data_IF_180973767476
#
_entry.id   IF_180973767476
#
_cell.length_a   1.000
_cell.length_b   1.000
_cell.length_c   1.000
_cell.angle_alpha   90.00
_cell.angle_beta   90.00
_cell.angle_gamma   90.00
#
_symmetry.space_group_name_H-M   'P 1'
#
loop_
_entity.id
_entity.type
_entity.pdbx_description
1 polymer ?
#
# COMPACT_ATOMS: atom_id res chain seq x y z
N UNK A 1 -10.45 -4.29 17.19
CA UNK A 1 -9.73 -3.98 16.01
C UNK A 1 -10.60 -3.49 14.96
N UNK A 2 -11.64 -4.52 14.76
CA UNK A 2 -12.69 -4.91 14.02
C UNK A 2 -14.47 -3.89 14.09
N UNK A 3 -14.18 -3.32 14.86
CA UNK A 3 -15.51 -2.66 15.21
C UNK A 3 -16.04 -1.53 13.94
N UNK A 4 -15.12 -0.89 13.19
CA UNK A 4 -14.82 -0.05 12.46
C UNK A 4 -16.02 -0.68 11.22
N UNK A 5 -15.41 -2.14 11.34
CA UNK A 5 -16.59 -2.71 9.52
C UNK A 5 -17.92 -3.25 10.36
N UNK A 6 -18.54 -2.79 11.21
CA UNK A 6 -19.59 -3.13 12.05
C UNK A 6 -20.64 -1.52 11.45
N UNK A 7 -19.53 -0.47 11.45
CA UNK A 7 -19.91 0.85 11.68
C UNK A 7 -20.76 1.10 10.59
N UNK A 8 -21.61 2.15 10.25
CA UNK A 8 -22.68 2.37 9.60
C UNK A 8 -21.38 3.14 8.30
N UNK A 9 -21.17 3.87 8.87
CA UNK A 9 -19.82 4.68 8.01
C UNK A 9 -18.73 3.83 7.24
N UNK A 10 -19.11 2.84 7.53
CA UNK A 10 -18.33 1.71 7.05
C UNK A 10 -18.37 1.47 5.07
N UNK A 11 -19.68 1.72 5.19
CA UNK A 11 -20.57 1.70 3.62
C UNK A 11 -20.05 3.03 3.16
N UNK A 12 -19.69 3.98 3.50
CA UNK A 12 -19.17 5.05 2.93
C UNK A 12 -17.69 5.45 3.23
N UNK A 13 -17.38 4.81 3.55
CA UNK A 13 -15.64 4.11 3.46
C UNK A 13 -15.01 4.05 1.83
N UNK A 14 -14.40 4.79 1.05
CA UNK A 14 -13.59 4.57 -0.34
C UNK A 14 -12.39 3.32 0.07
N UNK A 15 -11.90 2.66 1.04
CA UNK A 15 -11.48 2.20 1.05
C UNK A 15 -10.45 1.71 2.30
N UNK A 16 -10.16 1.07 3.38
CA UNK A 16 -9.35 0.44 4.18
C UNK A 16 -7.81 1.01 3.70
N UNK A 17 -7.22 1.79 4.71
CA UNK A 17 -5.30 1.97 4.03
C UNK A 17 -4.75 1.38 5.41
N UNK A 18 -3.98 0.38 4.96
CA UNK A 18 -2.57 -0.59 5.91
C UNK A 18 -1.60 0.36 5.46
N UNK A 19 -0.89 0.98 6.21
CA UNK A 19 0.07 1.88 6.40
C UNK A 19 1.33 1.36 7.37
N UNK A 20 2.77 0.67 6.99
CA UNK A 20 3.36 0.66 7.82
C UNK A 20 4.55 1.21 7.22
N UNK A 21 4.80 1.53 8.64
CA UNK A 21 7.13 1.98 8.85
C UNK A 21 7.65 1.74 7.74
N UNK A 22 8.91 2.44 8.22
CA UNK A 22 10.68 1.96 7.19
C UNK A 22 10.67 0.72 7.60
N UNK A 23 10.42 0.15 9.01
CA UNK A 23 10.99 -1.37 8.99
C UNK A 23 9.67 -2.28 8.63
N UNK A 24 7.90 -2.04 7.54
CA UNK A 24 7.20 -2.62 7.31
C UNK A 24 7.60 -3.90 6.48
N UNK A 25 6.67 -5.06 6.81
CA UNK A 25 7.26 -6.56 6.17
C UNK A 25 5.96 -6.50 5.37
N UNK A 26 5.60 -7.52 4.13
CA UNK A 26 5.13 -8.09 3.44
C UNK A 26 4.74 -9.21 4.39
N UNK A 27 5.25 -9.78 5.27
CA UNK A 27 4.48 -11.02 6.78
C UNK A 27 3.46 -9.84 7.48
N UNK A 28 3.96 -8.79 8.18
CA UNK A 28 3.19 -7.43 8.39
C UNK A 28 1.96 -7.15 7.70
N UNK A 29 2.06 -7.26 6.50
CA UNK A 29 1.10 -6.62 5.47
C UNK A 29 -0.22 -8.16 5.43
N UNK A 30 0.62 -9.11 5.24
CA UNK A 30 -0.37 -10.23 5.14
C UNK A 30 -1.11 -10.56 6.50
N UNK A 31 -0.55 -10.41 7.75
CA UNK A 31 -0.66 -10.77 8.89
C UNK A 31 -2.29 -9.61 9.16
N UNK A 32 -2.21 -7.97 8.67
CA UNK A 32 -2.91 -7.16 8.67
C UNK A 32 -4.27 -7.70 8.03
N UNK A 33 -3.90 -7.73 6.35
CA UNK A 33 -4.73 -8.23 5.05
C UNK A 33 -5.60 -8.88 5.92
N UNK A 34 -4.77 -10.51 6.53
CA UNK A 34 -5.70 -10.90 7.24
C UNK A 34 -7.01 -10.96 8.09
N UNK A 35 -6.43 -10.00 9.31
CA UNK A 35 -7.46 -9.35 9.90
C UNK A 35 -8.95 -8.93 9.04
N UNK A 36 -7.87 -7.74 8.50
CA UNK A 36 -8.89 -6.57 7.90
C UNK A 36 -9.74 -7.87 6.56
N UNK A 37 -9.69 -8.55 5.94
CA UNK A 37 -10.60 -9.49 5.13
C UNK A 37 -11.34 -10.43 6.47
N UNK A 38 -10.74 -11.01 7.45
CA UNK A 38 -12.03 -11.36 8.41
C UNK A 38 -13.24 -10.68 8.24
N UNK A 39 -13.42 -9.38 8.62
CA UNK A 39 -14.02 -8.27 8.94
C UNK A 39 -15.29 -8.07 7.70
N UNK A 40 -14.81 -8.87 6.39
CA UNK A 40 -15.83 -9.25 5.38
C UNK A 40 -16.35 -7.50 4.72
N UNK A 41 -15.50 -6.75 4.84
CA UNK A 41 -15.93 -5.14 4.53
C UNK A 41 -15.31 -5.51 2.89
N UNK A 42 -16.75 -4.58 2.03
CA UNK A 42 -16.72 -5.07 0.68
C UNK A 42 -16.10 -3.69 0.31
N UNK A 43 -15.32 -2.76 1.01
CA UNK A 43 -14.04 -2.00 0.18
C UNK A 43 -13.11 -2.03 0.10
N UNK A 44 -12.07 -1.79 -1.00
CA UNK A 44 -11.10 -2.34 -1.02
C UNK A 44 -9.53 -1.64 -0.39
N UNK A 45 -8.87 -2.57 -0.25
CA UNK A 45 -7.78 -2.35 0.57
C UNK A 45 -6.78 -1.62 -0.40
N UNK A 46 -5.95 -0.60 0.25
CA UNK A 46 -4.91 0.60 -0.65
C UNK A 46 -3.74 -0.35 1.11
N UNK A 47 -2.68 -0.84 0.13
CA UNK A 47 -1.50 -1.51 1.15
C UNK A 47 -0.41 -0.07 0.62
N UNK A 48 0.42 0.35 1.79
CA UNK A 48 1.22 1.46 1.67
C UNK A 48 2.69 1.10 2.91
N UNK A 49 3.27 1.53 2.44
CA UNK A 49 4.76 1.37 3.08
C UNK A 49 5.57 2.75 2.71
N UNK A 50 6.12 3.67 3.80
CA UNK A 50 6.88 4.41 3.99
C UNK A 50 8.64 4.50 3.87
N UNK A 51 9.46 4.93 3.40
CA UNK A 51 10.98 4.70 3.04
C UNK A 51 11.51 3.26 2.93
N UNK A 52 12.20 3.12 3.70
CA UNK A 52 12.97 1.78 2.99
C UNK A 52 11.42 0.69 2.61
N UNK A 53 10.47 0.38 3.43
CA UNK A 53 9.42 -0.38 3.00
C UNK A 53 8.99 0.31 1.81
N UNK A 54 8.74 1.10 1.30
CA UNK A 54 7.86 1.87 0.31
C UNK A 54 8.03 1.07 -0.95
N UNK A 55 8.90 0.56 -1.78
CA UNK A 55 9.28 -0.34 -3.10
C UNK A 55 8.74 -1.33 -3.19
N UNK A 56 9.19 -2.11 -1.68
CA UNK A 56 9.01 -3.60 -1.68
C UNK A 56 7.25 -3.87 -1.26
N UNK A 57 6.58 -2.53 -0.67
CA UNK A 57 5.44 -3.30 -0.14
C UNK A 57 4.03 -2.67 -1.19
N UNK A 58 5.21 -1.70 -2.33
CA UNK A 58 4.05 -1.34 -3.27
C UNK A 58 4.44 -2.47 -4.33
N UNK A 59 5.06 -3.31 -4.48
CA UNK A 59 5.44 -4.63 -5.07
C UNK A 59 4.31 -5.71 -4.90
N UNK A 60 4.16 -5.64 -3.67
CA UNK A 60 3.42 -6.37 -2.57
C UNK A 60 2.25 -6.31 -3.21
N UNK A 61 2.10 -4.86 -2.89
CA UNK A 61 0.27 -4.58 -3.32
C UNK A 61 -0.15 -5.04 -4.76
N UNK A 62 0.83 -4.40 -5.77
CA UNK A 62 0.57 -5.25 -7.32
C UNK A 62 0.33 -6.58 -7.17
N UNK A 63 1.26 -7.44 -6.42
CA UNK A 63 1.19 -9.18 -6.28
C UNK A 63 -0.30 -9.49 -6.06
N UNK A 64 -0.40 -8.82 -4.94
CA UNK A 64 -2.01 -9.18 -4.19
C UNK A 64 -2.53 -8.43 -4.84
N UNK A 65 -2.78 -7.57 -6.00
CA UNK A 65 -4.30 -7.20 -6.56
C UNK A 65 -4.94 -5.88 -5.67
N UNK A 66 -4.02 -5.52 -4.68
CA UNK A 66 -4.28 -4.38 -3.86
C UNK A 66 -4.36 -2.83 -4.73
N UNK A 67 -4.89 -1.78 -4.03
CA UNK A 67 -4.64 -0.89 -4.13
C UNK A 67 -3.39 -0.57 -3.49
N UNK A 68 -2.54 0.59 -4.00
CA UNK A 68 -1.18 1.61 -3.76
C UNK A 68 -1.21 2.93 -3.50
N UNK A 69 0.10 3.74 -2.99
CA UNK A 69 0.19 4.64 -3.20
C UNK A 69 1.98 4.92 -3.32
N UNK A 70 2.19 6.32 -3.72
CA UNK A 70 3.25 6.74 -4.02
C UNK A 70 3.48 7.70 -4.04
N UNK A 71 4.52 8.49 -3.29
CA UNK A 71 4.37 10.02 -3.70
C UNK A 71 6.09 10.29 -2.60
N UNK A 72 6.01 11.82 -2.73
CA UNK A 72 7.52 12.50 -2.28
C UNK A 72 7.27 12.59 -0.89
N UNK A 73 6.03 12.15 0.31
CA UNK A 73 5.51 11.99 1.50
C UNK A 73 5.95 10.61 1.66
N UNK A 74 5.75 9.68 1.28
CA UNK A 74 6.05 8.53 0.76
C UNK A 74 7.49 7.92 0.75
N UNK A 75 8.35 8.62 0.12
CA UNK A 75 9.69 8.48 -0.01
C UNK A 75 9.97 9.33 -1.21
N UNK A 76 11.70 9.55 -1.34
CA UNK A 76 12.30 10.35 -1.56
C UNK A 76 12.91 9.71 -2.81
N UNK A 77 13.26 8.38 -2.65
CA UNK A 77 14.10 7.52 -3.42
C UNK A 77 13.35 6.65 -4.70
N UNK A 78 13.66 6.71 -5.93
CA UNK A 78 13.46 5.64 -7.07
C UNK A 78 13.84 3.96 -6.29
N UNK A 79 13.52 3.31 -6.95
CA UNK A 79 13.51 1.82 -6.38
C UNK A 79 15.31 1.31 -6.69
N UNK A 80 16.09 1.99 -7.71
CA UNK A 80 17.41 1.79 -7.63
C UNK A 80 18.34 2.57 -6.37
N UNK A 81 17.54 3.34 -5.71
CA UNK A 81 17.70 4.15 -4.70
C UNK A 81 18.46 5.62 -4.94
N UNK A 82 18.43 5.79 -6.10
CA UNK A 82 18.66 7.42 -6.71
C UNK A 82 17.47 8.27 -5.86
N UNK A 83 17.89 9.79 -5.94
CA UNK A 83 16.68 10.94 -5.28
C UNK A 83 16.12 10.92 -6.91
N UNK A 84 14.56 10.59 -6.38
CA UNK A 84 13.37 11.16 -7.37
C UNK A 84 13.50 12.76 -7.48
N UNK A 85 13.61 13.26 -9.48
CA UNK A 85 13.37 14.65 -9.44
C UNK A 85 11.70 15.18 -8.63
N UNK A 86 10.92 14.41 -8.29
CA UNK A 86 9.70 14.73 -7.59
C UNK A 86 8.65 13.80 -8.06
N UNK A 87 6.99 13.66 -8.04
CA UNK A 87 6.19 12.86 -7.78
C UNK A 87 5.84 12.07 -9.17
N UNK A 88 6.09 13.08 -10.35
CA UNK A 88 5.97 12.39 -11.75
C UNK A 88 7.01 11.55 -12.03
N UNK A 89 8.12 11.81 -11.05
CA UNK A 89 8.69 10.12 -11.82
C UNK A 89 8.61 8.91 -10.55
N UNK A 90 8.51 9.18 -9.49
CA UNK A 90 8.45 8.42 -8.87
C UNK A 90 6.69 7.59 -9.04
N UNK A 91 5.37 8.20 -9.87
CA UNK A 91 4.52 7.43 -10.53
C UNK A 91 5.04 6.57 -11.67
N UNK A 92 6.10 7.51 -12.26
CA UNK A 92 6.10 6.34 -13.67
C UNK A 92 7.09 5.32 -13.24
N UNK A 93 7.72 5.21 -12.17
CA UNK A 93 8.70 4.03 -11.79
C UNK A 93 7.47 3.22 -11.29
N UNK A 94 7.23 3.77 -9.97
CA UNK A 94 5.77 2.64 -9.84
C UNK A 94 4.78 2.26 -10.70
N UNK A 95 4.73 2.73 -11.87
CA UNK A 95 3.84 1.94 -13.06
C UNK A 95 4.60 0.91 -13.14
N UNK A 96 6.10 0.85 -13.98
CA UNK A 96 6.70 0.18 -14.11
C UNK A 96 6.93 -1.45 -13.42
N UNK A 97 6.92 -0.19 -12.01
CA UNK A 97 7.02 -2.00 -10.81
C UNK A 97 5.63 -2.71 -11.07
N UNK A 98 4.61 -1.84 -10.92
CA UNK A 98 3.23 -2.75 -11.48
C UNK A 98 2.36 -3.29 -12.50
N UNK A 99 3.62 -2.77 -13.60
CA UNK A 99 3.65 -3.77 -14.50
C UNK A 99 4.16 -5.03 -14.59
N UNK A 100 5.48 -4.97 -13.93
CA UNK A 100 6.08 -5.85 -13.91
C UNK A 100 5.75 -7.40 -12.71
N UNK A 101 4.79 -6.41 -11.73
CA UNK A 101 4.77 -7.23 -11.01
C UNK A 101 3.11 -8.57 -11.55
N UNK A 102 2.70 -8.15 -12.46
CA UNK A 102 1.17 -8.60 -12.81
C UNK A 102 1.08 -8.54 -14.67
#
# INVERSE_FOLDING_TARGET
MDSWARSELAAHCLRVMIELGPDGSTETADDLLARIRSAQSPVPILLHGLDDSCWPLLEYAGLRGLQTRIGVEDTVLLPDGSTASGNAELVAAAYEVLRAAG
#
